data_IF_334532158051
#
_entry.id   IF_334532158051
#
_cell.length_a   1.000
_cell.length_b   1.000
_cell.length_c   1.000
_cell.angle_alpha   90.00
_cell.angle_beta   90.00
_cell.angle_gamma   90.00
#
_symmetry.space_group_name_H-M   'P 1'
#
loop_
_entity.id
_entity.type
_entity.pdbx_description
1 polymer ?
#
# COMPACT_ATOMS: atom_id res chain seq x y z
N UNK A 1 28.97 42.33 -4.68
CA UNK A 1 29.30 41.13 -4.84
C UNK A 1 30.24 41.11 -5.14
N UNK A 2 30.93 40.33 -3.72
CA UNK A 2 32.77 40.03 -3.81
C UNK A 2 32.83 38.51 -5.02
N UNK A 3 33.74 39.24 -5.60
CA UNK A 3 34.38 37.81 -6.52
C UNK A 3 34.79 36.77 -6.21
N UNK A 4 34.31 35.71 -7.21
CA UNK A 4 34.74 34.30 -6.55
C UNK A 4 35.84 34.12 -6.31
N UNK A 5 36.37 33.21 -5.45
CA UNK A 5 37.76 33.06 -5.57
C UNK A 5 38.41 31.71 -6.51
N UNK A 6 39.04 32.44 -7.43
CA UNK A 6 39.93 31.52 -8.49
C UNK A 6 40.84 30.51 -8.10
N UNK A 7 40.81 29.36 -8.08
CA UNK A 7 41.62 28.46 -7.59
C UNK A 7 42.69 28.43 -9.17
N UNK A 8 43.54 28.63 -8.82
CA UNK A 8 44.86 28.11 -10.75
C UNK A 8 44.91 26.70 -10.55
N UNK A 9 44.59 26.48 -11.38
CA UNK A 9 44.84 24.63 -11.69
C UNK A 9 45.95 24.80 -13.04
N UNK A 10 46.84 23.97 -13.01
CA UNK A 10 47.72 23.95 -14.32
C UNK A 10 47.30 22.64 -15.56
N UNK A 11 46.53 22.88 -15.70
CA UNK A 11 45.40 21.88 -16.68
C UNK A 11 44.84 22.04 -17.61
N UNK A 12 44.65 21.56 -18.78
CA UNK A 12 43.51 21.82 -20.04
C UNK A 12 42.36 20.66 -20.00
N UNK A 13 41.66 21.46 -20.42
CA UNK A 13 40.24 20.77 -20.14
C UNK A 13 40.27 20.44 -21.83
N UNK A 14 40.71 20.94 -23.05
CA UNK A 14 40.42 20.14 -24.38
C UNK A 14 42.00 20.21 -24.68
N UNK A 15 42.20 19.51 -25.54
CA UNK A 15 43.31 18.80 -26.04
C UNK A 15 43.51 18.80 -27.74
N UNK A 16 44.53 18.52 -28.30
CA UNK A 16 45.11 18.52 -29.59
C UNK A 16 44.07 16.97 -30.15
N UNK A 17 43.56 16.05 -29.30
CA UNK A 17 43.00 14.86 -29.65
C UNK A 17 41.78 15.35 -29.63
N UNK A 18 41.26 16.23 -29.48
CA UNK A 18 39.16 17.22 -29.00
C UNK A 18 39.14 16.94 -31.22
N UNK A 19 39.87 16.75 -32.31
CA UNK A 19 39.65 17.34 -34.00
C UNK A 19 38.99 16.51 -33.98
N UNK A 20 38.19 15.15 -33.51
CA UNK A 20 37.59 14.21 -34.35
C UNK A 20 36.11 14.05 -33.27
N UNK A 21 36.22 14.67 -31.53
CA UNK A 21 35.31 14.33 -31.19
C UNK A 21 33.96 15.31 -31.45
N UNK A 22 32.83 14.09 -31.73
CA UNK A 22 31.39 14.29 -32.41
C UNK A 22 30.81 15.74 -31.16
N UNK A 23 29.94 16.82 -32.35
CA UNK A 23 29.29 17.71 -31.14
C UNK A 23 28.30 16.83 -30.81
N UNK A 24 27.83 16.69 -29.60
CA UNK A 24 26.64 16.44 -28.86
C UNK A 24 25.41 17.11 -29.71
N UNK A 25 24.37 16.17 -29.85
CA UNK A 25 23.10 16.99 -30.30
C UNK A 25 22.16 17.22 -29.65
N UNK A 26 21.14 18.13 -29.62
CA UNK A 26 20.39 18.53 -28.39
C UNK A 26 19.11 16.95 -28.65
N UNK A 27 18.97 16.27 -27.66
CA UNK A 27 18.01 15.49 -27.15
C UNK A 27 16.64 15.68 -27.11
N UNK A 28 15.35 15.02 -27.44
CA UNK A 28 13.76 15.75 -26.22
C UNK A 28 14.40 14.94 -25.57
N UNK A 29 14.18 14.75 -24.38
CA UNK A 29 13.44 14.15 -22.98
C UNK A 29 11.84 13.42 -23.06
N UNK A 30 11.98 11.65 -22.81
CA UNK A 30 11.16 11.64 -22.75
C UNK A 30 10.53 11.22 -21.34
N UNK A 31 9.53 11.67 -20.97
CA UNK A 31 9.10 11.40 -19.45
C UNK A 31 8.43 10.10 -18.93
N UNK A 32 8.38 9.26 -18.16
CA UNK A 32 7.60 8.04 -17.98
C UNK A 32 6.41 8.51 -17.51
N UNK A 33 5.20 7.71 -18.18
CA UNK A 33 3.54 8.33 -17.50
C UNK A 33 3.92 7.79 -15.96
N UNK A 34 2.83 7.94 -14.94
CA UNK A 34 2.48 7.74 -13.59
C UNK A 34 2.72 6.04 -13.44
N UNK A 35 1.99 5.91 -14.46
CA UNK A 35 1.82 3.93 -14.35
C UNK A 35 3.18 3.00 -14.51
N UNK A 36 3.94 4.08 -15.27
CA UNK A 36 5.19 3.30 -16.10
C UNK A 36 6.10 3.81 -14.76
N UNK A 37 6.27 4.95 -14.20
CA UNK A 37 7.17 5.34 -12.90
C UNK A 37 6.72 4.56 -11.86
N UNK A 38 5.43 3.78 -11.38
CA UNK A 38 4.83 2.79 -10.76
C UNK A 38 5.38 1.50 -10.90
N UNK A 39 5.36 0.88 -12.32
CA UNK A 39 6.37 -0.04 -12.42
C UNK A 39 7.54 -0.32 -12.68
N UNK A 40 8.33 0.84 -12.51
CA UNK A 40 10.03 1.03 -12.63
C UNK A 40 9.94 1.03 -10.99
N UNK A 41 10.20 2.49 -10.36
CA UNK A 41 10.35 2.32 -9.15
C UNK A 41 10.30 1.92 -7.81
N UNK A 42 8.88 1.78 -7.59
CA UNK A 42 9.24 0.69 -6.59
C UNK A 42 9.45 -0.93 -6.99
N UNK A 43 9.67 -1.36 -8.33
CA UNK A 43 10.42 -2.43 -8.67
C UNK A 43 11.75 -2.67 -8.89
N UNK A 44 12.73 -1.37 -8.95
CA UNK A 44 13.70 -1.25 -8.41
C UNK A 44 14.41 -1.09 -7.53
N UNK A 45 13.48 -0.60 -6.25
CA UNK A 45 13.84 -0.89 -5.23
C UNK A 45 13.52 -2.05 -4.21
N UNK A 46 12.36 -2.79 -4.79
CA UNK A 46 12.29 -4.15 -4.45
C UNK A 46 13.56 -5.40 -4.71
N UNK A 47 14.30 -4.89 -6.01
CA UNK A 47 15.52 -5.49 -6.12
C UNK A 47 16.82 -5.28 -5.22
N UNK A 48 16.96 -4.01 -5.43
CA UNK A 48 18.28 -3.23 -4.53
C UNK A 48 17.69 -4.08 -3.24
N UNK A 49 16.74 -4.07 -2.69
CA UNK A 49 16.62 -4.52 -1.45
C UNK A 49 16.87 -5.63 -1.28
N UNK A 50 16.11 -6.88 -2.00
CA UNK A 50 16.16 -8.15 -2.31
C UNK A 50 17.76 -8.54 -1.95
N UNK A 51 18.64 -8.08 -3.08
CA UNK A 51 20.09 -8.40 -3.54
C UNK A 51 20.59 -7.90 -2.27
N UNK A 52 20.70 -6.82 -1.77
CA UNK A 52 21.57 -6.40 -0.65
C UNK A 52 21.36 -6.90 0.67
N UNK A 53 19.46 -7.57 1.01
CA UNK A 53 19.52 -8.20 2.47
C UNK A 53 19.46 -9.28 2.39
N UNK A 54 19.94 -10.62 1.70
CA UNK A 54 20.71 -11.47 1.97
C UNK A 54 19.95 -12.58 1.81
N UNK A 55 17.83 -11.78 1.76
CA UNK A 55 17.00 -12.89 1.49
C UNK A 55 17.27 -13.69 0.22
N UNK A 56 16.11 -14.73 0.26
CA UNK A 56 16.01 -15.68 -0.95
C UNK A 56 14.74 -15.47 -1.80
N UNK A 57 14.33 -14.43 -1.00
CA UNK A 57 12.65 -13.92 -2.13
C UNK A 57 12.17 -13.14 -1.14
N UNK A 58 10.95 -13.03 -1.88
CA UNK A 58 9.40 -12.77 -1.13
C UNK A 58 8.03 -13.30 -0.59
N UNK A 59 8.00 -13.18 0.20
CA UNK A 59 6.17 -13.07 0.78
C UNK A 59 5.27 -12.09 0.77
N UNK A 60 4.29 -12.41 0.07
CA UNK A 60 3.08 -11.93 -0.39
C UNK A 60 1.61 -12.51 0.26
N UNK A 61 1.18 -11.48 1.20
CA UNK A 61 -0.48 -11.88 1.90
C UNK A 61 -1.19 -11.50 0.44
N UNK A 62 -1.86 -12.27 -0.16
CA UNK A 62 -2.19 -12.02 -1.29
C UNK A 62 -3.96 -12.24 -1.12
N UNK A 63 -4.70 -11.10 -1.24
CA UNK A 63 -6.13 -10.81 -0.73
C UNK A 63 -7.23 -11.42 -2.31
N UNK A 64 -6.32 -11.15 -3.15
CA UNK A 64 -7.12 -11.14 -4.58
C UNK A 64 -7.99 -9.64 -4.44
N UNK A 65 -7.91 -8.50 -3.59
CA UNK A 65 -8.33 -7.39 -3.95
C UNK A 65 -6.81 -6.30 -4.66
N UNK A 66 -7.32 -4.93 -4.82
CA UNK A 66 -6.72 -3.82 -5.61
C UNK A 66 -5.08 -4.17 -5.31
N UNK A 67 -4.91 -3.75 -3.49
CA UNK A 67 -3.45 -3.10 -3.31
C UNK A 67 -2.34 -4.22 -3.27
N UNK A 68 -3.31 -5.75 -2.51
CA UNK A 68 -2.14 -6.68 -3.20
C UNK A 68 -1.83 -7.33 -4.34
N UNK A 69 -2.76 -7.05 -4.81
CA UNK A 69 -2.38 -6.98 -6.49
C UNK A 69 -1.54 -6.16 -7.31
N UNK A 70 -1.58 -4.84 -6.71
CA UNK A 70 -0.48 -3.89 -7.32
C UNK A 70 0.81 -4.14 -6.73
N UNK A 71 1.02 -5.08 -5.54
CA UNK A 71 2.19 -5.35 -4.82
C UNK A 71 2.66 -6.37 -5.64
N UNK A 72 2.19 -7.28 -5.91
CA UNK A 72 2.33 -8.80 -6.59
C UNK A 72 2.68 -8.09 -8.21
N UNK A 73 2.13 -6.80 -8.84
CA UNK A 73 2.50 -6.91 -10.19
C UNK A 73 3.81 -5.99 -10.06
N UNK A 74 4.27 -5.38 -9.28
CA UNK A 74 5.60 -4.43 -8.62
C UNK A 74 6.38 -6.06 -8.95
N UNK A 75 6.23 -6.74 -8.28
CA UNK A 75 7.34 -8.26 -8.06
C UNK A 75 7.13 -8.20 -9.77
N UNK A 76 6.34 -8.96 -10.43
CA UNK A 76 6.67 -9.26 -11.55
C UNK A 76 7.44 -8.15 -12.72
N UNK A 77 6.79 -6.41 -12.46
CA UNK A 77 7.84 -5.74 -12.75
C UNK A 77 9.10 -5.67 -12.67
N UNK A 78 9.58 -6.13 -11.52
CA UNK A 78 10.91 -6.09 -10.95
C UNK A 78 11.37 -7.40 -12.12
N UNK A 79 10.73 -8.39 -11.99
CA UNK A 79 11.23 -9.79 -12.91
C UNK A 79 11.49 -9.68 -14.21
N UNK A 80 10.77 -9.07 -15.00
CA UNK A 80 10.52 -8.20 -16.16
C UNK A 80 12.16 -7.80 -16.39
N UNK A 81 12.18 -6.83 -15.77
CA UNK A 81 13.42 -5.69 -15.47
C UNK A 81 14.85 -6.42 -15.75
N UNK A 82 14.85 -7.47 -14.85
CA UNK A 82 15.57 -8.30 -14.34
C UNK A 82 16.03 -9.20 -15.60
N UNK A 83 14.89 -10.10 -16.35
CA UNK A 83 15.21 -10.64 -17.84
C UNK A 83 15.39 -9.48 -19.04
N UNK A 84 15.15 -8.64 -18.76
CA UNK A 84 15.60 -7.50 -19.75
C UNK A 84 17.42 -7.03 -19.41
N UNK A 85 17.37 -6.81 -18.04
CA UNK A 85 18.77 -6.86 -18.13
C UNK A 85 20.24 -7.96 -18.24
N UNK A 86 19.75 -9.14 -18.17
CA UNK A 86 20.34 -10.01 -18.13
C UNK A 86 20.13 -10.51 -20.02
N UNK A 87 19.44 -10.22 -20.85
CA UNK A 87 19.40 -10.04 -21.97
C UNK A 87 19.88 -9.31 -22.74
N UNK A 88 20.59 -7.67 -22.07
CA UNK A 88 21.21 -6.72 -22.71
C UNK A 88 22.37 -6.84 -21.98
N UNK A 89 22.81 -8.28 -21.58
CA UNK A 89 24.48 -8.60 -21.22
C UNK A 89 24.61 -7.59 -19.95
N UNK A 90 23.75 -7.50 -18.90
CA UNK A 90 24.30 -7.02 -17.31
C UNK A 90 24.69 -8.06 -16.68
N UNK A 91 25.95 -8.37 -16.57
CA UNK A 91 26.86 -9.77 -15.76
C UNK A 91 26.64 -9.69 -14.56
N UNK A 92 26.61 -8.08 -13.65
CA UNK A 92 26.24 -8.15 -12.35
C UNK A 92 25.04 -8.35 -12.18
N UNK A 93 23.89 -8.24 -12.65
CA UNK A 93 22.22 -8.57 -12.58
C UNK A 93 22.10 -9.88 -12.79
N UNK A 94 22.91 -10.34 -13.50
CA UNK A 94 22.50 -12.00 -13.56
C UNK A 94 23.46 -13.03 -12.78
N UNK A 95 24.33 -12.36 -12.21
CA UNK A 95 25.32 -12.56 -11.18
C UNK A 95 24.65 -12.80 -9.92
N UNK A 96 23.78 -11.83 -9.31
CA UNK A 96 22.90 -11.24 -8.16
C UNK A 96 21.48 -12.38 -8.48
N UNK A 97 20.83 -12.44 -9.48
CA UNK A 97 20.14 -13.29 -9.45
C UNK A 97 20.11 -14.63 -9.83
N UNK A 98 21.21 -15.26 -10.08
CA UNK A 98 21.55 -16.50 -9.26
C UNK A 98 21.85 -16.67 -8.39
N UNK A 99 22.70 -15.67 -7.44
CA UNK A 99 22.39 -15.67 -6.00
C UNK A 99 21.32 -15.99 -5.47
N UNK A 100 20.53 -14.91 -5.74
CA UNK A 100 19.37 -15.23 -4.88
C UNK A 100 18.31 -16.08 -5.16
N UNK A 101 18.21 -16.88 -6.35
CA UNK A 101 17.81 -18.04 -6.78
C UNK A 101 18.45 -19.16 -5.88
N UNK A 102 19.74 -19.31 -6.23
CA UNK A 102 20.53 -20.26 -5.20
C UNK A 102 21.03 -21.23 -6.69
N UNK A 103 21.01 -20.68 -7.50
CA UNK A 103 21.29 -21.42 -9.02
C UNK A 103 22.48 -20.89 -9.94
N UNK A 104 23.82 -21.44 -9.71
CA UNK A 104 24.48 -20.87 -10.42
C UNK A 104 24.36 -20.92 -11.88
N UNK A 105 24.10 -22.01 -12.44
CA UNK A 105 23.67 -22.04 -14.16
C UNK A 105 22.57 -21.38 -14.13
N UNK A 106 21.23 -20.90 -13.56
CA UNK A 106 20.12 -19.93 -13.86
C UNK A 106 20.53 -19.19 -14.46
N UNK A 107 19.69 -18.85 -15.73
CA UNK A 107 19.82 -17.86 -16.49
C UNK A 107 18.32 -17.68 -16.60
N UNK A 108 17.53 -16.19 -16.66
CA UNK A 108 16.33 -16.09 -16.42
C UNK A 108 16.05 -14.97 -18.00
N UNK A 109 15.46 -16.53 -18.45
CA UNK A 109 14.25 -15.81 -19.71
C UNK A 109 12.49 -15.31 -19.42
N UNK A 110 12.36 -16.04 -19.16
CA UNK A 110 10.75 -15.99 -19.04
C UNK A 110 10.63 -14.97 -17.29
N UNK A 111 9.89 -14.05 -17.03
CA UNK A 111 9.62 -13.42 -16.04
C UNK A 111 8.47 -14.25 -15.06
N UNK A 112 7.84 -15.19 -15.47
CA UNK A 112 6.93 -15.62 -14.44
C UNK A 112 7.97 -17.07 -14.26
N UNK A 113 8.85 -17.67 -14.64
CA UNK A 113 10.14 -18.42 -14.16
C UNK A 113 10.51 -17.74 -13.19
N UNK A 114 11.53 -16.59 -12.97
CA UNK A 114 11.86 -16.41 -12.22
C UNK A 114 11.21 -15.20 -11.19
N UNK A 115 10.04 -15.17 -11.28
CA UNK A 115 8.44 -15.09 -9.96
C UNK A 115 8.76 -16.11 -9.47
N UNK A 116 8.20 -17.24 -10.04
CA UNK A 116 7.99 -18.68 -9.20
C UNK A 116 9.01 -19.08 -8.19
N UNK A 117 10.53 -18.65 -9.02
CA UNK A 117 11.75 -18.80 -7.88
C UNK A 117 11.91 -17.94 -6.71
N UNK A 118 11.29 -16.77 -6.69
CA UNK A 118 11.61 -15.79 -5.73
C UNK A 118 10.23 -15.21 -5.01
N UNK A 119 9.22 -15.91 -5.67
CA UNK A 119 7.71 -14.79 -5.03
C UNK A 119 7.07 -15.81 -4.55
N UNK A 120 6.81 -15.81 -2.96
CA UNK A 120 5.78 -16.81 -2.68
C UNK A 120 4.44 -16.00 -2.09
N UNK A 121 3.35 -16.60 -2.99
CA UNK A 121 2.16 -15.70 -2.50
C UNK A 121 1.41 -16.67 -2.26
N UNK A 122 0.75 -16.24 -0.75
CA UNK A 122 -0.12 -17.17 -0.13
C UNK A 122 -1.99 -15.84 0.51
N UNK A 123 -2.53 -16.92 0.19
CA UNK A 123 -4.09 -16.65 0.18
C UNK A 123 -4.24 -17.22 1.61
N UNK A 124 -5.03 -16.13 2.23
CA UNK A 124 -5.49 -16.80 3.79
C UNK A 124 -6.94 -16.90 4.07
N UNK A 125 -7.96 -17.75 3.70
CA UNK A 125 -9.03 -17.58 3.35
C UNK A 125 -9.57 -17.73 5.24
N UNK A 126 -11.03 -17.38 5.77
CA UNK A 126 -11.52 -17.54 6.79
C UNK A 126 -13.19 -17.85 6.40
N UNK A 127 -13.82 -18.12 7.24
CA UNK A 127 -15.29 -18.92 7.03
C UNK A 127 -15.70 -17.86 6.14
N UNK A 128 -15.88 -16.91 6.27
CA UNK A 128 -16.33 -14.94 5.80
C UNK A 128 -15.93 -15.33 4.26
N UNK A 129 -15.13 -15.57 3.63
CA UNK A 129 -13.84 -15.34 2.84
C UNK A 129 -14.95 -16.12 1.61
N UNK A 130 -15.09 -15.02 0.16
CA UNK A 130 -15.36 -15.89 -0.82
C UNK A 130 -14.87 -16.58 -1.91
N UNK A 131 -15.44 -17.51 -2.40
CA UNK A 131 -14.55 -18.15 -3.80
C UNK A 131 -14.14 -17.26 -4.42
N UNK A 132 -14.54 -16.36 -4.84
CA UNK A 132 -14.23 -15.49 -6.33
C UNK A 132 -13.14 -14.38 -5.50
N UNK A 133 -13.06 -14.18 -4.30
CA UNK A 133 -11.56 -13.52 -3.68
C UNK A 133 -10.30 -14.19 -4.09
N UNK A 134 -10.84 -15.66 -3.61
CA UNK A 134 -10.20 -17.00 -3.31
C UNK A 134 -9.42 -17.14 -5.03
N UNK A 135 -10.35 -17.26 -5.67
CA UNK A 135 -10.08 -17.28 -7.58
C UNK A 135 -9.25 -16.19 -7.92
N UNK A 136 -9.72 -14.88 -7.75
CA UNK A 136 -9.00 -14.01 -8.27
C UNK A 136 -7.32 -14.08 -7.79
N UNK A 137 -6.85 -14.18 -6.71
CA UNK A 137 -5.57 -14.41 -5.82
C UNK A 137 -5.19 -15.56 -6.74
N UNK A 138 -5.84 -16.83 -7.18
CA UNK A 138 -5.10 -18.05 -7.81
C UNK A 138 -5.11 -17.79 -8.87
N UNK A 139 -5.94 -17.36 -10.27
CA UNK A 139 -5.74 -16.88 -11.10
C UNK A 139 -4.63 -15.62 -11.33
N UNK A 140 -4.60 -14.54 -10.84
CA UNK A 140 -3.09 -13.54 -10.35
C UNK A 140 -1.72 -14.20 -10.41
N UNK A 141 -1.86 -15.06 -9.34
CA UNK A 141 -0.59 -15.93 -8.73
C UNK A 141 -0.21 -16.66 -10.07
N UNK A 142 -1.27 -17.48 -11.40
CA UNK A 142 -0.97 -17.86 -11.71
C UNK A 142 -0.44 -17.72 -13.44
N UNK A 143 -0.98 -16.12 -12.96
CA UNK A 143 -0.56 -15.31 -14.50
C UNK A 143 0.97 -15.14 -14.43
N UNK A 144 1.09 -14.18 -13.23
CA UNK A 144 2.52 -13.66 -12.44
C UNK A 144 3.31 -14.81 -12.32
N UNK A 145 3.11 -16.26 -12.22
CA UNK A 145 4.20 -17.72 -12.25
C UNK A 145 4.43 -17.41 -10.70
N UNK A 146 4.02 -16.86 -9.48
CA UNK A 146 4.37 -16.92 -8.38
C UNK A 146 4.06 -18.58 -7.98
N UNK A 147 4.88 -18.76 -6.50
CA UNK A 147 4.42 -19.98 -5.74
C UNK A 147 3.41 -19.28 -5.15
N UNK A 148 2.15 -20.18 -5.24
CA UNK A 148 0.90 -19.89 -4.65
C UNK A 148 0.81 -20.92 -3.77
N UNK A 149 -0.21 -20.14 -2.09
CA UNK A 149 -0.05 -21.21 -1.17
C UNK A 149 -1.38 -20.46 -0.95
N UNK A 150 -2.94 -21.63 -0.45
CA UNK A 150 -4.15 -21.35 -0.67
C UNK A 150 -3.93 -22.08 1.32
N UNK A 151 -4.33 -21.36 2.18
CA UNK A 151 -4.69 -21.73 3.78
C UNK A 151 -5.75 -21.03 4.41
N UNK A 152 -6.42 -21.98 4.88
CA UNK A 152 -7.53 -21.74 5.95
C UNK A 152 -7.08 -21.17 7.36
N UNK A 153 -7.38 -20.10 7.70
CA UNK A 153 -7.47 -19.34 9.60
C UNK A 153 -8.08 -19.96 10.48
N UNK A 154 -9.36 -20.63 10.30
CA UNK A 154 -10.41 -20.89 10.81
C UNK A 154 -10.11 -21.83 12.21
N UNK A 155 -9.20 -22.69 11.96
CA UNK A 155 -8.73 -23.42 13.29
C UNK A 155 -7.68 -22.90 13.89
N UNK A 156 -7.01 -21.59 13.40
CA UNK A 156 -6.02 -20.99 14.49
C UNK A 156 -7.32 -19.57 15.08
N UNK A 157 -8.12 -19.37 14.54
CA UNK A 157 -9.14 -18.56 15.25
C UNK A 157 -9.76 -18.95 16.29
N UNK A 158 -10.64 -20.40 16.11
CA UNK A 158 -11.18 -20.68 16.92
C UNK A 158 -10.19 -21.03 17.98
N UNK A 159 -9.38 -21.53 17.78
CA UNK A 159 -8.06 -22.03 19.20
C UNK A 159 -7.86 -20.82 19.94
N UNK A 160 -7.46 -19.57 19.05
CA UNK A 160 -7.51 -18.56 20.04
C UNK A 160 -8.49 -18.25 20.87
N UNK A 161 -9.74 -17.90 20.13
CA UNK A 161 -11.25 -17.80 21.14
C UNK A 161 -11.76 -18.55 22.22
N UNK A 162 -11.28 -20.03 22.05
CA UNK A 162 -11.25 -20.91 22.64
C UNK A 162 -10.61 -20.58 23.77
N UNK A 163 -9.17 -20.38 23.97
CA UNK A 163 -8.41 -19.63 24.85
C UNK A 163 -9.25 -18.47 25.64
N UNK A 164 -9.50 -17.65 25.35
CA UNK A 164 -10.36 -15.96 25.54
C UNK A 164 -11.59 -16.93 26.40
N UNK A 165 -12.09 -17.65 25.61
CA UNK A 165 -13.78 -18.40 26.22
C UNK A 165 -13.47 -18.91 27.47
N UNK A 166 -12.49 -19.28 27.73
CA UNK A 166 -12.13 -20.68 28.69
C UNK A 166 -11.08 -20.19 29.90
N UNK A 167 -10.98 -18.77 29.69
CA UNK A 167 -10.70 -17.99 30.61
C UNK A 167 -11.95 -17.05 31.34
N UNK A 168 -13.38 -16.34 29.97
CA UNK A 168 -13.49 -15.33 30.71
C UNK A 168 -14.94 -16.06 30.88
N UNK A 169 -15.57 -17.09 30.18
CA UNK A 169 -16.70 -17.73 30.32
C UNK A 169 -17.58 -17.08 29.55
N UNK A 170 -17.27 -16.07 28.14
CA UNK A 170 -17.92 -15.39 27.37
C UNK A 170 -17.54 -16.00 25.72
N UNK A 171 -18.00 -16.45 24.97
CA UNK A 171 -17.67 -16.22 23.75
C UNK A 171 -18.14 -15.17 22.61
N UNK A 172 -17.99 -14.34 22.04
CA UNK A 172 -17.98 -12.98 21.95
C UNK A 172 -18.47 -13.48 20.43
N UNK A 173 -19.29 -12.80 20.06
CA UNK A 173 -19.90 -12.58 18.55
C UNK A 173 -20.27 -11.73 17.63
N UNK A 174 -19.97 -12.26 16.25
CA UNK A 174 -20.06 -10.68 15.22
C UNK A 174 -21.57 -10.33 14.97
N UNK A 175 -21.55 -8.63 14.77
CA UNK A 175 -22.88 -7.90 14.44
C UNK A 175 -23.70 -8.92 14.07
N UNK A 176 -23.58 -9.36 13.19
CA UNK A 176 -24.28 -10.31 12.23
C UNK A 176 -25.53 -11.39 12.90
N UNK A 177 -24.60 -11.76 14.14
CA UNK A 177 -25.09 -12.99 15.09
C UNK A 177 -25.58 -12.52 16.67
N UNK A 178 -25.55 -11.01 16.11
CA UNK A 178 -25.77 -10.12 17.98
C UNK A 178 -25.08 -9.48 18.73
N UNK A 179 -23.82 -9.82 18.13
CA UNK A 179 -22.93 -9.14 18.78
C UNK A 179 -22.82 -7.85 19.22
N UNK A 180 -21.97 -7.13 20.30
CA UNK A 180 -21.81 -5.75 20.21
C UNK A 180 -20.75 -5.20 18.77
N UNK A 181 -20.48 -3.99 18.65
CA UNK A 181 -19.61 -3.74 17.93
C UNK A 181 -18.10 -3.65 18.03
N UNK A 182 -18.14 -3.44 19.63
CA UNK A 182 -16.61 -4.16 20.23
C UNK A 182 -16.45 -5.53 19.87
N UNK A 183 -17.49 -6.18 19.89
CA UNK A 183 -16.67 -7.87 20.14
C UNK A 183 -16.60 -7.89 18.25
N UNK A 184 -17.82 -7.57 17.42
CA UNK A 184 -17.70 -7.50 15.74
C UNK A 184 -15.94 -6.64 15.45
N UNK A 185 -15.90 -5.91 15.84
CA UNK A 185 -14.37 -5.47 15.61
C UNK A 185 -12.92 -6.45 16.21
N UNK A 186 -13.07 -6.74 17.38
CA UNK A 186 -12.25 -7.55 18.15
C UNK A 186 -11.92 -9.02 16.91
N UNK A 187 -13.16 -9.76 16.85
CA UNK A 187 -13.23 -10.80 15.65
C UNK A 187 -12.61 -10.27 14.47
N UNK A 188 -13.08 -9.11 13.96
CA UNK A 188 -12.00 -8.84 12.68
C UNK A 188 -10.77 -8.82 12.77
N UNK A 189 -10.43 -7.95 14.02
CA UNK A 189 -8.66 -7.78 14.46
C UNK A 189 -7.84 -9.12 14.59
N UNK A 190 -8.43 -10.06 15.71
CA UNK A 190 -8.10 -11.74 15.95
C UNK A 190 -7.53 -11.97 14.48
N UNK A 191 -8.46 -12.09 13.36
CA UNK A 191 -8.37 -12.66 12.12
C UNK A 191 -7.55 -11.69 11.13
N UNK A 192 -7.35 -10.36 11.23
CA UNK A 192 -6.42 -9.76 10.61
C UNK A 192 -4.45 -10.14 11.22
N UNK A 193 -4.73 -10.43 12.52
CA UNK A 193 -3.65 -10.37 13.08
C UNK A 193 -3.20 -12.13 13.13
N UNK A 194 -4.16 -12.70 13.10
CA UNK A 194 -3.62 -14.10 12.72
C UNK A 194 -2.65 -14.35 11.25
N UNK A 195 -3.55 -13.74 10.75
CA UNK A 195 -3.15 -13.87 8.76
C UNK A 195 -1.56 -13.10 9.12
N UNK A 196 -1.12 -11.93 9.69
CA UNK A 196 -0.35 -11.90 9.82
C UNK A 196 1.28 -12.91 10.62
N UNK A 197 0.90 -13.48 11.62
CA UNK A 197 1.61 -14.83 12.22
C UNK A 197 2.04 -15.79 11.14
N UNK A 198 0.44 -15.92 10.51
CA UNK A 198 0.90 -16.88 9.34
C UNK A 198 1.84 -16.66 8.48
N UNK A 199 1.89 -14.93 8.50
CA UNK A 199 2.66 -14.92 6.57
C UNK A 199 4.11 -14.71 7.43
N UNK A 200 4.37 -14.42 8.12
CA UNK A 200 6.01 -14.53 9.10
C UNK A 200 6.42 -16.10 9.29
N UNK A 201 5.45 -17.18 9.75
CA UNK A 201 5.86 -18.58 9.59
C UNK A 201 5.92 -19.04 8.17
N UNK A 202 5.14 -18.85 7.20
CA UNK A 202 5.32 -18.97 6.53
C UNK A 202 6.79 -18.52 5.16
N UNK A 203 6.85 -17.05 5.79
CA UNK A 203 8.11 -16.74 5.35
C UNK A 203 9.27 -17.27 5.70
N UNK A 204 9.37 -17.44 7.09
CA UNK A 204 10.72 -18.21 7.93
C UNK A 204 10.65 -19.64 7.68
N UNK A 205 9.81 -20.26 6.73
CA UNK A 205 9.89 -21.63 7.05
C UNK A 205 9.24 -21.84 5.52
N UNK A 206 8.67 -22.08 4.54
CA UNK A 206 8.29 -22.17 3.40
C UNK A 206 9.34 -22.29 2.33
N UNK A 207 10.52 -22.12 2.55
CA UNK A 207 11.83 -22.00 1.91
C UNK A 207 12.15 -23.75 2.29
N UNK A 208 12.47 -24.01 3.39
CA UNK A 208 12.72 -24.69 4.56
C UNK A 208 12.02 -26.28 4.02
N UNK A 209 10.81 -26.13 4.18
CA UNK A 209 9.82 -26.95 3.64
C UNK A 209 10.15 -27.45 1.67
N UNK A 210 10.81 -26.90 1.48
CA UNK A 210 11.24 -27.25 -0.10
C UNK A 210 13.02 -27.42 -0.56
N UNK A 211 13.88 -27.42 0.96
CA UNK A 211 14.88 -27.99 0.97
C UNK A 211 15.59 -26.77 0.94
N UNK A 212 15.36 -25.36 0.87
CA UNK A 212 16.22 -24.31 0.06
C UNK A 212 16.69 -23.89 1.30
N UNK A 213 17.61 -22.60 1.29
CA UNK A 213 18.17 -22.37 2.53
C UNK A 213 17.58 -20.52 2.28
N UNK A 214 17.43 -19.67 3.37
CA UNK A 214 17.55 -18.67 3.78
C UNK A 214 15.84 -18.29 4.10
N UNK A 215 14.93 -17.03 3.95
CA UNK A 215 14.02 -16.90 4.27
C UNK A 215 13.81 -15.24 3.42
N UNK A 216 12.24 -15.45 3.40
CA UNK A 216 11.43 -14.72 2.55
C UNK A 216 11.19 -13.26 3.37
N UNK A 217 11.43 -12.11 2.27
CA UNK A 217 10.61 -10.39 2.86
C UNK A 217 9.29 -11.01 2.98
N UNK A 218 8.20 -10.73 4.08
CA UNK A 218 7.38 -10.16 3.89
C UNK A 218 7.03 -8.69 2.89
N UNK A 219 6.61 -8.81 3.00
CA UNK A 219 5.91 -7.65 1.58
C UNK A 219 4.33 -7.21 1.98
N UNK A 220 4.57 -5.83 2.43
CA UNK A 220 3.10 -5.49 3.44
C UNK A 220 1.94 -4.68 1.68
N UNK A 221 0.74 -4.64 2.03
CA UNK A 221 0.03 -3.63 0.73
C UNK A 221 -0.85 -3.05 1.21
N UNK A 222 -0.44 -2.00 2.36
CA UNK A 222 -1.30 -0.96 2.75
C UNK A 222 -0.89 0.46 1.71
N UNK A 223 -1.82 1.55 1.52
CA UNK A 223 -1.99 2.14 0.64
C UNK A 223 -1.71 3.70 1.33
N UNK A 224 -0.88 4.65 0.47
CA UNK A 224 -0.97 5.87 1.34
C UNK A 224 -2.12 6.70 2.10
N UNK A 225 -3.39 6.28 1.53
CA UNK A 225 -4.86 6.45 2.32
C UNK A 225 -5.23 6.01 3.45
N UNK A 226 -4.69 4.97 2.92
CA UNK A 226 -5.56 4.23 4.51
C UNK A 226 -4.83 4.48 5.65
N UNK A 227 -3.37 4.51 5.10
CA UNK A 227 -2.12 4.94 6.24
C UNK A 227 -2.70 5.88 6.80
N UNK A 228 -2.82 7.13 6.10
CA UNK A 228 -3.29 7.97 6.50
C UNK A 228 -4.12 8.54 7.46
N UNK A 229 -5.47 7.94 6.99
CA UNK A 229 -7.20 8.24 8.08
C UNK A 229 -6.31 6.97 9.20
N UNK A 230 -5.80 5.73 9.26
CA UNK A 230 -5.27 4.65 10.10
C UNK A 230 -6.52 3.56 9.93
N UNK A 231 -6.54 3.42 8.86
CA UNK A 231 -8.03 2.32 8.38
C UNK A 231 -7.06 1.59 8.10
N UNK A 232 -6.63 0.42 9.50
CA UNK A 232 -6.15 -1.18 9.08
C UNK A 232 -6.21 -1.38 10.77
N UNK A 233 -5.80 -2.72 10.87
CA UNK A 233 -5.85 -3.07 12.19
C UNK A 233 -4.21 -3.00 12.62
N UNK A 234 -4.06 -2.25 13.87
CA UNK A 234 -2.40 -2.52 14.52
C UNK A 234 -2.23 -3.46 14.58
N UNK A 235 -0.65 -4.72 14.12
CA UNK A 235 -0.36 -5.53 14.06
C UNK A 235 -1.08 -6.68 12.90
N UNK A 236 -1.74 -6.02 11.85
CA UNK A 236 -2.05 -7.41 10.86
C UNK A 236 -0.97 -7.27 9.75
N UNK A 237 -1.44 -7.69 8.68
CA UNK A 237 -0.63 -7.80 6.73
C UNK A 237 0.38 -6.14 6.43
N UNK A 238 -0.91 -5.16 7.53
CA UNK A 238 -0.42 -3.94 7.27
C UNK A 238 1.46 -4.13 8.02
N UNK A 239 1.55 -4.78 8.93
CA UNK A 239 2.95 -4.83 9.30
C UNK A 239 3.61 -6.09 8.77
N UNK A 240 4.61 -5.51 8.32
CA UNK A 240 5.36 -6.82 7.56
C UNK A 240 7.04 -5.95 7.47
N UNK A 241 8.23 -6.55 6.73
CA UNK A 241 9.41 -5.45 6.30
C UNK A 241 9.39 -4.66 6.05
N UNK A 242 8.93 -4.77 4.26
CA UNK A 242 8.49 -3.36 3.73
C UNK A 242 7.53 -3.51 2.78
N UNK A 243 7.33 -2.40 2.20
CA UNK A 243 5.76 -1.86 1.40
C UNK A 243 6.28 -1.57 0.24
N UNK A 244 5.96 -1.70 -1.07
CA UNK A 244 6.27 -1.07 -1.95
C UNK A 244 5.12 0.18 -2.56
N UNK A 245 3.81 0.10 -1.88
CA UNK A 245 3.04 0.84 -2.58
C UNK A 245 2.68 1.77 -1.03
N UNK A 246 2.96 1.40 0.25
CA UNK A 246 2.76 2.69 1.42
C UNK A 246 3.04 3.88 0.96
N UNK A 247 3.82 4.35 -0.72
CA UNK A 247 3.81 5.89 -0.79
C UNK A 247 2.90 6.25 -1.92
N UNK A 248 2.20 5.11 -2.28
CA UNK A 248 0.84 5.42 -3.12
C UNK A 248 -0.38 5.65 -3.00
N UNK A 249 -1.33 6.33 -3.93
CA UNK A 249 -2.90 6.05 -3.75
C UNK A 249 -3.54 5.62 -4.37
N UNK A 250 -4.64 5.19 -3.37
CA UNK A 250 -5.47 4.34 -4.49
C UNK A 250 -6.26 4.48 -5.84
N UNK A 251 -6.32 5.64 -5.77
CA UNK A 251 -6.49 5.98 -7.01
C UNK A 251 -5.42 5.42 -8.17
N UNK A 252 -4.76 6.05 -7.72
CA UNK A 252 -3.14 5.59 -8.63
C UNK A 252 -2.25 3.68 -8.84
N UNK A 253 -2.56 3.54 -8.10
CA UNK A 253 -2.75 1.90 -7.68
C UNK A 253 -4.01 1.24 -8.89
N UNK A 254 -4.75 1.71 -8.97
CA UNK A 254 -6.11 1.56 -9.89
C UNK A 254 -5.79 1.38 -11.40
N UNK A 255 -5.01 2.64 -11.38
CA UNK A 255 -4.42 2.96 -13.10
C UNK A 255 -3.28 2.05 -13.03
N UNK A 256 -2.29 1.99 -12.44
CA UNK A 256 -1.19 1.38 -12.36
C UNK A 256 -1.78 -0.39 -13.23
N UNK A 257 -3.02 -1.07 -12.12
CA UNK A 257 -3.29 -2.32 -12.55
C UNK A 257 -4.00 -2.15 -13.98
N UNK A 258 -4.61 -1.14 -14.11
CA UNK A 258 -5.21 -1.08 -15.57
C UNK A 258 -4.22 -1.35 -16.63
N UNK A 259 -2.88 -0.28 -16.23
CA UNK A 259 -1.70 -0.84 -16.93
C UNK A 259 -0.95 -2.14 -17.23
N UNK A 260 -1.11 -2.64 -16.67
CA UNK A 260 -0.78 -4.05 -16.22
C UNK A 260 -1.10 -5.06 -17.05
N UNK A 261 -2.66 -5.00 -16.79
CA UNK A 261 -3.48 -5.65 -17.76
C UNK A 261 -3.40 -5.77 -19.20
N UNK A 262 -3.30 -4.27 -19.42
CA UNK A 262 -2.71 -4.03 -21.28
C UNK A 262 -1.81 -4.45 -21.20
N UNK A 263 -0.87 -3.89 -20.63
CA UNK A 263 0.85 -4.31 -21.14
C UNK A 263 1.03 -5.78 -20.86
N UNK A 264 0.62 -6.62 -19.88
CA UNK A 264 0.83 -7.99 -19.92
C UNK A 264 0.21 -9.03 -20.01
N UNK A 265 -1.52 -8.40 -20.20
CA UNK A 265 -2.36 -9.49 -21.10
C UNK A 265 -3.28 -10.18 -19.68
N UNK A 266 -3.18 -9.60 -18.40
CA UNK A 266 -3.23 -10.65 -17.02
C UNK A 266 -5.38 -10.12 -16.81
N UNK A 267 -5.63 -11.06 -17.65
CA UNK A 267 -6.86 -11.46 -17.59
C UNK A 267 -7.62 -11.11 -15.84
N UNK A 268 -6.84 -11.82 -14.91
CA UNK A 268 -7.15 -11.69 -13.71
C UNK A 268 -7.43 -10.24 -13.11
N UNK A 269 -6.79 -9.02 -13.46
CA UNK A 269 -6.57 -7.66 -12.94
C UNK A 269 -7.39 -7.07 -13.21
N UNK A 270 -8.38 -7.73 -14.31
CA UNK A 270 -9.83 -7.28 -14.42
C UNK A 270 -11.22 -7.31 -13.65
N UNK A 271 -11.08 -9.09 -13.26
CA UNK A 271 -11.72 -9.15 -12.31
C UNK A 271 -11.92 -8.19 -10.92
N UNK A 272 -10.07 -7.99 -10.87
CA UNK A 272 -9.85 -7.68 -9.45
C UNK A 272 -10.04 -6.24 -9.47
N UNK A 273 -10.36 -5.42 -10.83
CA UNK A 273 -10.82 -4.08 -10.32
C UNK A 273 -11.99 -3.87 -10.73
N UNK A 274 -12.95 -4.63 -11.24
CA UNK A 274 -14.45 -4.78 -11.05
C UNK A 274 -15.06 -4.79 -9.90
N UNK A 275 -14.42 -5.52 -9.26
CA UNK A 275 -14.77 -6.02 -7.50
C UNK A 275 -15.10 -5.22 -6.77
N UNK A 276 -16.14 -5.23 -6.14
CA UNK A 276 -16.26 -3.77 -4.97
C UNK A 276 -14.76 -3.49 -3.72
N UNK A 277 -14.55 -2.89 -3.27
CA UNK A 277 -13.62 -2.58 -2.53
C UNK A 277 -14.41 -3.19 -1.22
N UNK A 278 -13.92 -4.18 -0.57
CA UNK A 278 -14.42 -4.76 0.69
C UNK A 278 -13.03 -5.35 1.60
N UNK A 279 -13.39 -5.27 2.44
CA UNK A 279 -12.71 -6.60 3.61
C UNK A 279 -14.02 -8.02 4.30
N UNK A 280 -13.81 -8.93 3.76
CA UNK A 280 -14.20 -10.41 4.07
C UNK A 280 -13.95 -10.89 4.98
N UNK A 281 -14.00 -9.94 6.53
CA UNK A 281 -13.64 -10.22 7.80
C UNK A 281 -15.18 -10.11 8.49
N UNK A 282 -16.16 -10.06 8.16
CA UNK A 282 -17.38 -10.69 9.22
C UNK A 282 -18.61 -11.23 8.13
N UNK A 283 -19.07 -12.43 8.82
CA UNK A 283 -20.52 -12.98 8.01
C UNK A 283 -20.78 -12.24 6.84
N UNK A 284 -21.10 -12.81 5.71
CA UNK A 284 -21.94 -12.45 4.69
C UNK A 284 -23.13 -12.62 4.98
N UNK A 285 -23.97 -11.69 4.30
CA UNK A 285 -25.48 -11.70 4.77
C UNK A 285 -25.76 -11.64 3.70
N UNK A 286 -27.04 -12.64 3.28
CA UNK A 286 -27.66 -12.74 1.82
C UNK A 286 -26.55 -13.48 1.23
N UNK A 287 -25.29 -13.93 1.42
CA UNK A 287 -24.05 -13.90 0.49
C UNK A 287 -23.77 -12.71 -0.12
N UNK A 288 -24.08 -11.49 0.41
CA UNK A 288 -23.75 -10.46 -0.45
C UNK A 288 -22.62 -9.62 0.88
N UNK A 289 -21.44 -9.68 0.86
CA UNK A 289 -21.12 -8.13 1.05
C UNK A 289 -22.01 -6.85 1.94
N UNK A 290 -21.61 -6.68 3.03
CA UNK A 290 -22.37 -5.95 3.98
C UNK A 290 -21.98 -4.12 3.88
N UNK A 291 -20.86 -4.02 3.43
CA UNK A 291 -20.17 -2.43 3.39
C UNK A 291 -18.64 -2.82 2.59
N UNK A 292 -19.16 -1.30 1.65
CA UNK A 292 -17.20 -1.13 1.07
C UNK A 292 -16.54 -0.32 2.19
N UNK A 293 -15.07 0.10 1.93
CA UNK A 293 -13.97 0.49 2.60
C UNK A 293 -14.47 2.01 2.40
N UNK A 294 -14.85 2.76 1.44
CA UNK A 294 -15.84 4.18 1.81
C UNK A 294 -16.56 4.35 2.75
N UNK A 295 -17.46 3.53 2.64
CA UNK A 295 -19.00 3.94 3.58
C UNK A 295 -18.24 3.23 4.72
N UNK A 296 -17.20 2.64 5.07
CA UNK A 296 -17.14 2.45 6.68
C UNK A 296 -15.77 3.58 7.27
N UNK A 297 -14.93 3.90 6.20
CA UNK A 297 -14.00 5.20 6.07
C UNK A 297 -15.18 6.62 6.06
N UNK A 298 -16.59 6.49 5.68
CA UNK A 298 -17.29 7.70 5.64
C UNK A 298 -16.72 9.18 4.48
N UNK A 299 -15.39 8.63 3.69
CA UNK A 299 -15.19 9.22 2.83
C UNK A 299 -14.59 8.68 1.78
N UNK A 300 -14.41 9.11 0.64
CA UNK A 300 -13.92 8.34 -0.68
C UNK A 300 -12.79 8.19 -1.05
N UNK A 301 -12.11 7.42 -1.78
CA UNK A 301 -10.30 7.60 -1.63
C UNK A 301 -9.84 8.75 -2.67
N UNK A 302 -11.28 9.59 -3.94
CA UNK A 302 -10.62 10.81 -4.14
C UNK A 302 -10.65 12.04 -3.36
N UNK A 303 -11.63 11.82 -2.00
CA UNK A 303 -11.92 13.41 -1.09
C UNK A 303 -10.47 12.50 -0.40
N UNK A 304 -10.04 11.01 0.03
CA UNK A 304 -8.90 11.31 0.92
C UNK A 304 -7.73 11.96 0.33
N UNK A 305 -7.63 11.49 -0.36
CA UNK A 305 -6.14 11.93 -1.38
C UNK A 305 -5.73 13.45 -1.63
N UNK A 306 -7.15 14.15 -1.86
CA UNK A 306 -7.36 15.56 -1.64
C UNK A 306 -7.01 16.47 -0.32
N UNK A 307 -7.93 15.58 0.77
CA UNK A 307 -7.42 15.74 2.28
C UNK A 307 -6.01 15.54 2.08
N UNK A 308 -5.44 14.37 2.25
CA UNK A 308 -3.58 14.07 2.29
C UNK A 308 -3.02 15.70 1.40
N UNK A 309 -3.10 15.86 0.01
CA UNK A 309 -2.54 17.04 -0.55
C UNK A 309 -2.71 18.22 0.24
N UNK A 310 -4.11 18.58 0.78
CA UNK A 310 -4.43 19.74 1.81
C UNK A 310 -3.68 19.51 3.01
N UNK A 311 -3.67 18.91 3.71
CA UNK A 311 -3.02 18.53 4.88
C UNK A 311 -0.91 18.66 5.04
N UNK A 312 -1.07 17.55 4.29
CA UNK A 312 0.49 17.72 3.88
C UNK A 312 1.38 18.40 3.20
N UNK A 313 1.01 18.97 2.02
CA UNK A 313 1.63 19.61 0.84
C UNK A 313 1.02 21.29 0.86
N UNK A 314 -0.22 21.51 1.38
CA UNK A 314 -0.78 22.99 1.09
C UNK A 314 -0.77 23.21 2.94
N UNK A 315 -0.57 22.09 3.65
CA UNK A 315 -0.14 22.45 5.41
C UNK A 315 -1.45 22.97 6.01
N UNK A 316 -2.16 22.56 5.66
CA UNK A 316 -3.62 22.61 6.50
C UNK A 316 -3.80 22.24 7.65
N UNK A 317 -4.50 23.05 8.37
CA UNK A 317 -4.93 22.27 9.99
C UNK A 317 -6.66 22.32 9.54
N UNK A 318 -7.50 21.59 10.49
CA UNK A 318 -8.64 21.72 10.48
C UNK A 318 -9.52 22.97 9.73
N UNK A 319 -9.27 23.85 10.65
CA UNK A 319 -9.86 25.29 10.13
C UNK A 319 -9.44 25.61 8.74
N UNK A 320 -8.04 25.87 7.92
CA UNK A 320 -8.05 26.19 6.70
C UNK A 320 -7.91 25.03 5.75
N UNK A 321 -8.26 23.42 6.34
CA UNK A 321 -9.07 23.31 5.61
C UNK A 321 -10.04 23.13 4.74
N UNK A 322 -11.11 23.12 6.42
CA UNK A 322 -12.37 23.64 6.07
C UNK A 322 -12.46 24.97 5.04
N UNK A 323 -11.89 25.80 5.27
CA UNK A 323 -11.82 27.51 4.51
C UNK A 323 -11.69 26.85 2.62
N UNK A 324 -10.53 26.06 2.58
CA UNK A 324 -10.43 25.78 1.24
C UNK A 324 -11.57 24.75 0.77
N UNK A 325 -12.13 23.83 1.05
CA UNK A 325 -13.05 22.94 1.06
C UNK A 325 -14.47 23.25 0.66
N UNK A 326 -14.87 24.59 1.14
CA UNK A 326 -15.85 25.45 1.01
C UNK A 326 -15.64 25.52 -0.45
N UNK A 327 -15.05 26.14 -0.87
CA UNK A 327 -14.70 26.62 -2.26
C UNK A 327 -14.64 25.35 -3.15
N UNK A 328 -13.71 24.63 -3.02
CA UNK A 328 -13.34 22.94 -3.69
C UNK A 328 -14.03 22.30 -4.24
N UNK A 329 -15.47 22.36 -3.07
CA UNK A 329 -16.67 21.10 -3.27
C UNK A 329 -17.80 22.32 -3.22
N UNK A 330 -17.97 23.64 -3.75
CA UNK A 330 -19.27 24.62 -3.38
C UNK A 330 -20.27 23.40 -4.03
N UNK A 331 -20.49 23.05 -5.20
CA UNK A 331 -21.19 22.66 -6.47
C UNK A 331 -21.51 21.18 -6.33
N UNK A 332 -20.80 20.81 -5.52
CA UNK A 332 -21.52 19.60 -4.70
C UNK A 332 -21.88 19.12 -3.19
N UNK A 333 -21.05 19.86 -2.11
CA UNK A 333 -21.24 19.73 -0.76
C UNK A 333 -21.66 21.38 -0.01
N UNK A 334 -22.38 21.27 1.05
CA UNK A 334 -22.94 22.25 1.29
C UNK A 334 -21.70 22.82 2.48
N UNK A 335 -21.56 24.15 3.10
CA UNK A 335 -20.58 24.42 4.24
C UNK A 335 -20.99 23.36 5.25
N UNK A 336 -22.13 23.00 5.51
CA UNK A 336 -22.63 22.13 7.00
C UNK A 336 -21.39 20.31 6.61
N UNK A 337 -21.98 20.10 5.26
CA UNK A 337 -21.47 18.52 4.88
C UNK A 337 -19.68 18.85 5.20
N UNK A 338 -19.61 19.90 4.46
CA UNK A 338 -17.87 20.51 4.41
C UNK A 338 -17.24 20.31 5.63
N UNK A 339 -17.93 20.39 6.60
CA UNK A 339 -17.97 20.80 8.08
C UNK A 339 -17.26 19.70 8.51
N UNK A 340 -18.22 18.44 8.82
CA UNK A 340 -18.79 17.26 8.99
C UNK A 340 -17.72 16.84 8.31
N UNK A 341 -17.33 16.86 7.56
CA UNK A 341 -16.15 15.72 6.27
C UNK A 341 -15.06 15.92 6.64
N UNK A 342 -14.41 17.18 7.48
CA UNK A 342 -13.39 17.71 7.82
C UNK A 342 -13.16 17.78 9.25
N UNK A 343 -14.34 17.45 10.19
CA UNK A 343 -14.09 16.91 11.82
C UNK A 343 -13.97 15.40 12.00
N UNK A 344 -14.73 14.79 10.76
CA UNK A 344 -14.60 13.34 10.92
C UNK A 344 -13.08 12.84 10.38
N UNK A 345 -12.34 13.53 9.63
CA UNK A 345 -11.38 13.34 8.82
C UNK A 345 -10.13 13.53 10.33
N UNK A 346 -10.12 14.79 10.48
CA UNK A 346 -9.01 15.03 11.79
C UNK A 346 -9.84 14.27 12.91
N UNK A 347 -10.75 13.97 13.55
CA UNK A 347 -11.01 13.37 14.93
C UNK A 347 -10.32 11.46 14.08
N UNK A 348 -10.69 11.29 12.80
CA UNK A 348 -9.72 9.61 13.12
C UNK A 348 -8.52 9.61 12.41
N UNK A 349 -7.89 10.52 11.89
CA UNK A 349 -6.27 10.37 11.88
C UNK A 349 -5.90 10.57 13.09
N UNK A 350 -6.32 12.07 14.24
CA UNK A 350 -5.57 11.51 15.48
C UNK A 350 -5.89 11.08 16.14
N UNK A 351 -7.00 9.84 16.11
CA UNK A 351 -7.16 9.02 17.22
C UNK A 351 -6.22 7.14 17.00
N UNK A 352 -5.92 7.70 15.21
CA UNK A 352 -5.47 6.54 14.74
C UNK A 352 -3.87 6.86 14.49
N UNK A 353 -3.23 8.10 14.43
CA UNK A 353 -2.09 8.27 14.31
C UNK A 353 -1.11 7.51 15.24
N UNK A 354 -1.48 6.72 16.51
CA UNK A 354 -0.59 5.74 16.83
C UNK A 354 0.10 4.84 15.94
N UNK A 355 -1.02 4.33 15.08
CA UNK A 355 -0.64 3.11 14.43
C UNK A 355 0.43 3.43 13.36
N UNK A 356 0.77 4.61 12.60
CA UNK A 356 2.00 5.82 11.90
C UNK A 356 3.50 5.14 12.24
N UNK A 357 3.18 5.24 13.73
CA UNK A 357 4.57 5.24 14.88
C UNK A 357 5.03 3.28 14.44
N UNK A 358 4.46 2.80 14.27
CA UNK A 358 4.83 1.36 13.99
C UNK A 358 4.56 0.87 12.30
N UNK A 359 4.33 1.40 11.42
CA UNK A 359 3.61 0.97 10.44
C UNK A 359 4.80 0.85 9.77
N UNK A 360 4.64 0.04 8.58
CA UNK A 360 5.99 -0.81 7.92
C UNK A 360 6.75 -0.05 7.02
N UNK A 361 7.85 0.55 6.66
CA UNK A 361 8.46 1.16 5.95
C UNK A 361 8.18 0.80 4.99
N UNK A 362 7.96 2.07 3.90
CA UNK A 362 7.75 2.61 3.15
C UNK A 362 8.52 3.16 1.40
N UNK A 363 8.32 2.54 0.39
CA UNK A 363 8.40 3.13 -0.47
C UNK A 363 8.22 4.68 -1.09
N UNK A 364 8.64 5.44 -1.09
CA UNK A 364 8.33 7.05 -1.09
C UNK A 364 8.25 7.13 -2.83
N UNK A 365 7.14 7.76 -2.72
CA UNK A 365 5.99 8.35 -3.92
C UNK A 365 5.57 9.63 -4.08
N UNK A 366 4.43 9.28 -2.77
CA UNK A 366 3.72 10.97 -2.98
C UNK A 366 4.37 12.02 -1.78
N UNK A 367 3.99 12.96 -2.58
CA UNK A 367 4.57 14.20 -1.64
C UNK A 367 3.64 14.52 -0.55
N UNK A 368 2.44 13.91 -0.06
CA UNK A 368 1.41 13.60 0.76
C UNK A 368 2.08 12.67 2.00
N UNK A 369 2.84 11.69 1.79
CA UNK A 369 3.02 10.67 2.88
C UNK A 369 2.97 11.00 4.52
N UNK A 370 2.36 10.06 5.06
CA UNK A 370 1.87 10.29 6.15
C UNK A 370 3.34 9.41 7.35
N UNK A 371 4.46 9.17 6.58
CA UNK A 371 5.18 8.38 7.41
C UNK A 371 5.71 9.28 8.34
N UNK A 372 6.14 8.47 9.57
CA UNK A 372 6.28 9.40 10.91
C UNK A 372 7.72 9.57 11.26
N UNK A 373 8.56 8.62 10.62
CA UNK A 373 9.77 8.12 10.82
C UNK A 373 10.87 9.50 10.16
N UNK A 374 10.33 9.63 9.15
CA UNK A 374 11.24 10.77 8.37
C UNK A 374 10.68 12.28 7.84
N UNK A 375 9.55 11.64 7.08
CA UNK A 375 8.27 12.62 6.00
C UNK A 375 7.55 13.54 6.35
N UNK A 376 6.70 12.78 8.14
CA UNK A 376 5.93 13.90 8.69
C UNK A 376 5.72 13.59 9.96
N UNK A 377 6.96 14.27 10.76
CA UNK A 377 6.65 14.56 12.12
C UNK A 377 5.56 14.79 12.68
N UNK A 378 4.85 14.18 13.66
CA UNK A 378 3.66 14.53 14.30
C UNK A 378 3.58 14.28 15.48
N UNK A 379 3.14 14.70 16.61
CA UNK A 379 2.15 14.42 17.60
C UNK A 379 1.65 12.85 17.33
N UNK A 380 1.54 12.18 18.38
CA UNK A 380 0.72 10.61 18.32
C UNK A 380 -0.15 10.87 19.60
N UNK A 381 0.00 11.49 20.32
CA UNK A 381 -1.02 11.69 21.25
C UNK A 381 -1.94 13.34 21.03
N UNK A 382 -2.95 13.44 20.24
CA UNK A 382 -3.66 14.58 20.58
C UNK A 382 -4.76 14.41 21.29
N UNK A 383 -5.44 16.07 21.55
CA UNK A 383 -6.47 16.29 21.76
C UNK A 383 -7.77 15.89 20.85
N UNK A 384 -8.21 14.40 20.34
CA UNK A 384 -9.43 14.37 19.77
C UNK A 384 -10.29 14.83 19.15
N UNK A 385 -10.69 15.57 20.03
CA UNK A 385 -11.81 16.51 20.02
C UNK A 385 -11.72 17.80 19.21
N UNK A 386 -10.49 18.21 18.83
CA UNK A 386 -9.92 19.57 18.15
C UNK A 386 -10.88 20.86 18.93
N UNK A 387 -10.55 20.88 20.19
CA UNK A 387 -11.69 21.78 20.64
C UNK A 387 -11.94 23.07 19.93
N UNK A 388 -11.05 23.83 19.77
CA UNK A 388 -10.39 25.03 19.81
C UNK A 388 -11.09 25.19 18.51
N UNK A 389 -10.44 24.15 17.35
CA UNK A 389 -10.92 24.41 15.80
C UNK A 389 -11.85 24.43 15.36
N UNK A 390 -12.77 23.06 15.81
CA UNK A 390 -13.96 22.58 15.58
C UNK A 390 -15.05 23.66 15.69
N UNK A 391 -14.57 24.93 17.13
CA UNK A 391 -15.48 26.07 17.40
C UNK A 391 -15.21 27.09 16.16
N UNK A 392 -13.89 27.33 16.41
CA UNK A 392 -13.92 27.98 14.73
C UNK A 392 -14.44 27.76 13.50
N UNK A 393 -14.45 26.13 13.28
CA UNK A 393 -15.41 25.86 11.79
C UNK A 393 -17.03 26.12 12.12
N UNK A 394 -17.54 25.83 13.47
CA UNK A 394 -18.52 26.12 13.69
C UNK A 394 -19.22 27.32 13.98
N UNK A 395 -18.15 28.32 14.36
CA UNK A 395 -19.12 29.89 14.26
C UNK A 395 -19.20 30.07 12.20
N UNK A 396 -17.97 29.95 11.99
CA UNK A 396 -17.68 30.12 10.36
C UNK A 396 -19.17 29.57 9.74
N UNK A 397 -19.90 28.29 10.16
CA UNK A 397 -20.81 27.87 9.09
C UNK A 397 -22.25 28.63 9.73
N UNK A 398 -21.76 28.96 11.19
CA UNK A 398 -23.22 29.70 10.94
C UNK A 398 -23.39 31.08 11.08
N UNK A 399 -22.21 31.60 10.34
CA UNK A 399 -22.29 33.32 9.73
C UNK A 399 -22.58 33.18 8.32
N UNK A 400 -22.29 31.93 7.76
CA UNK A 400 -22.34 31.42 6.43
C UNK A 400 -24.01 31.09 6.19
N UNK A 401 -24.14 30.47 6.71
CA UNK A 401 -26.29 30.15 7.18
C UNK A 401 -26.66 31.14 6.74
N UNK A 402 -27.66 31.27 5.86
CA UNK A 402 -28.45 32.57 5.76
C UNK A 402 -29.23 32.59 6.92
N UNK A 403 -29.02 34.16 7.00
CA UNK A 403 -30.05 34.65 8.07
C UNK A 403 -31.31 34.41 7.63
N UNK A 404 -32.49 33.80 8.63
CA UNK A 404 -33.29 34.02 8.27
C UNK A 404 -34.42 34.90 7.98
N UNK A 405 -34.75 35.60 6.84
CA UNK A 405 -35.21 36.84 6.90
C UNK A 405 -36.60 37.19 7.98
N UNK A 406 -35.67 38.34 9.07
CA UNK A 406 -36.83 38.28 10.01
C UNK A 406 -38.24 39.03 9.43
N UNK A 407 -39.04 38.55 10.28
CA UNK A 407 -40.35 38.70 9.98
C UNK A 407 -41.10 39.71 10.55
#
# INVERSE_FOLDING_TARGET
LRPCFRVKVDFSLSGNADLYLPTHQPVQWHFHTPEEEISLGPACWLWDYLRRSGQAGFLLPLSGGVDSSSTACIVYCMCVLLCQAVGEGNNQVLEDVRRVVGDESYTPQHPEELCGHIFTTCYMASENSSEDTCSRARELASQIGSAHMNINIDLAVKGILGIFSAVTGRWPQFAAKGGSIRENLALQNVQARLRMVLAYLFAQLSLWTRGKPGGLLVLGSANVDESLTGYFTKYDCSSADINPIGGVSKTDLKCFLLYCAERFQFTALRGILAAPPTAELEPLTDGQVTQTDEVDMGMTYSELSMIGRLRKISKCGPFSMFCKLIHMWKDVLSPTEVAQKVKLFFRRYSMNRHKMTTMTPSYHAESYSPDDNRFDLRPFLYNTRWPWQFRCIDNQVSQIAPTAPNH
#
